data_IF_365899186939
#
_entry.id   IF_365899186939
#
_cell.length_a   1.000
_cell.length_b   1.000
_cell.length_c   1.000
_cell.angle_alpha   90.00
_cell.angle_beta   90.00
_cell.angle_gamma   90.00
#
_symmetry.space_group_name_H-M   'P 1'
#
loop_
_entity.id
_entity.type
_entity.pdbx_description
1 polymer ?
#
# COMPACT_ATOMS: atom_id res chain seq x y z
N UNK A 1 10.56 0.83 -8.86
CA UNK A 1 10.42 1.41 -10.04
C UNK A 1 10.32 2.71 -10.20
N UNK A 2 9.06 3.26 -10.45
CA UNK A 2 8.98 4.99 -10.61
C UNK A 2 9.84 5.48 -9.98
N UNK A 3 9.47 5.60 -8.70
CA UNK A 3 9.81 6.14 -7.50
C UNK A 3 11.40 5.71 -7.85
N UNK A 4 12.57 5.10 -7.84
CA UNK A 4 13.77 4.86 -7.92
C UNK A 4 14.03 5.66 -9.18
N UNK A 5 13.19 5.61 -10.14
CA UNK A 5 13.61 6.84 -11.25
C UNK A 5 13.13 8.33 -10.91
N UNK A 6 13.05 8.25 -9.90
CA UNK A 6 12.57 9.93 -9.52
C UNK A 6 11.06 10.73 -10.00
N UNK A 7 10.47 9.56 -10.05
CA UNK A 7 8.79 9.97 -10.50
C UNK A 7 8.52 10.79 -9.08
N UNK A 8 7.71 11.86 -9.14
CA UNK A 8 6.91 12.78 -8.42
C UNK A 8 6.36 11.62 -6.59
N UNK A 9 7.27 12.06 -5.79
CA UNK A 9 6.80 11.30 -4.33
C UNK A 9 5.41 11.44 -3.87
N UNK A 10 4.75 10.72 -3.74
CA UNK A 10 3.40 10.32 -2.95
C UNK A 10 2.91 10.77 -1.53
N UNK A 11 2.08 11.31 -1.45
CA UNK A 11 1.92 11.32 0.66
C UNK A 11 1.98 10.11 1.14
N UNK A 12 1.39 9.50 0.43
CA UNK A 12 1.12 7.72 1.24
C UNK A 12 1.14 6.82 0.42
N UNK A 13 1.44 5.61 0.57
CA UNK A 13 0.84 4.37 -0.36
C UNK A 13 0.05 3.64 0.32
N UNK A 14 -1.22 3.36 -0.24
CA UNK A 14 -2.12 1.86 0.59
C UNK A 14 -1.92 0.50 -0.52
N UNK A 15 -0.89 0.00 -0.11
CA UNK A 15 0.05 -1.46 -0.95
C UNK A 15 -1.21 -2.43 -0.43
N UNK A 16 -2.07 -2.93 -0.67
CA UNK A 16 -3.25 -4.09 -0.46
C UNK A 16 -3.32 -5.08 -1.30
N UNK A 17 -2.48 -5.24 -2.41
CA UNK A 17 -3.04 -6.46 -3.10
C UNK A 17 -3.15 -7.86 -2.29
N UNK A 18 -4.41 -8.61 -3.16
CA UNK A 18 -4.72 -10.19 -3.00
C UNK A 18 -4.12 -10.65 -3.66
N UNK A 19 -3.86 -11.76 -3.60
CA UNK A 19 -3.31 -12.76 -4.42
C UNK A 19 -2.10 -13.96 -3.91
N UNK A 20 -1.97 -14.86 -4.79
CA UNK A 20 -1.38 -16.48 -4.00
C UNK A 20 0.18 -15.64 -4.97
N UNK A 21 0.52 -15.21 -5.83
CA UNK A 21 1.79 -14.93 -6.83
C UNK A 21 2.07 -12.83 -6.67
N UNK A 22 2.83 -13.27 -5.89
CA UNK A 22 3.75 -11.84 -6.42
C UNK A 22 3.04 -10.82 -4.74
N UNK A 23 1.62 -11.08 -4.44
CA UNK A 23 1.43 -10.39 -3.65
C UNK A 23 2.22 -10.15 -2.26
N UNK A 24 2.45 -11.42 -1.67
CA UNK A 24 2.97 -10.91 -0.25
C UNK A 24 4.35 -10.46 -0.23
N UNK A 25 4.74 -11.06 -1.54
CA UNK A 25 6.53 -10.14 -1.87
C UNK A 25 6.26 -9.04 -2.42
N UNK A 26 5.31 -8.06 -3.01
CA UNK A 26 5.07 -7.06 -3.44
C UNK A 26 5.05 -6.07 -2.16
N UNK A 27 4.15 -6.64 -1.47
CA UNK A 27 3.88 -5.70 0.06
C UNK A 27 4.92 -5.44 0.98
N UNK A 28 6.21 -6.92 1.00
CA UNK A 28 7.24 -6.71 2.02
C UNK A 28 7.96 -5.96 0.80
N UNK A 29 8.42 -5.93 -0.28
CA UNK A 29 9.36 -5.34 -1.16
C UNK A 29 8.93 -3.54 -0.69
N UNK A 30 7.44 -3.06 -0.76
CA UNK A 30 7.52 -1.73 -0.08
C UNK A 30 7.60 -1.42 1.18
N UNK A 31 7.68 -2.30 1.99
CA UNK A 31 7.46 -1.82 3.16
C UNK A 31 8.87 -2.22 3.49
N UNK A 32 10.32 -2.52 2.67
CA UNK A 32 11.83 -1.77 3.18
C UNK A 32 12.18 -1.20 2.50
N UNK A 33 11.56 -0.68 1.48
CA UNK A 33 11.96 0.02 0.15
C UNK A 33 11.34 1.30 0.16
N UNK A 34 10.14 1.73 0.99
CA UNK A 34 9.42 2.76 0.79
C UNK A 34 10.17 4.02 1.54
N UNK A 35 11.32 4.33 2.14
CA UNK A 35 12.17 5.05 2.71
C UNK A 35 11.15 5.83 3.88
N UNK A 36 10.78 7.00 3.97
CA UNK A 36 10.75 8.34 4.15
C UNK A 36 9.01 8.10 3.92
N UNK A 37 8.59 7.20 2.82
CA UNK A 37 7.05 7.40 2.49
C UNK A 37 6.49 6.68 3.16
N UNK A 38 5.23 7.62 3.87
CA UNK A 38 4.32 6.28 4.69
C UNK A 38 3.44 5.58 3.86
N UNK A 39 3.46 4.64 4.34
CA UNK A 39 2.71 3.12 3.82
C UNK A 39 1.82 2.18 4.87
N UNK A 40 0.73 1.83 4.28
CA UNK A 40 0.02 0.84 4.82
C UNK A 40 -0.12 -0.60 3.72
N UNK A 41 -0.23 -1.67 4.49
CA UNK A 41 0.10 -3.34 3.79
C UNK A 41 -0.83 -3.98 5.12
N UNK A 42 -1.31 -4.60 4.16
CA UNK A 42 -1.67 -6.22 4.79
C UNK A 42 -0.63 -7.36 4.72
N UNK A 43 -0.02 -7.33 5.51
CA UNK A 43 0.76 -8.63 5.78
C UNK A 43 0.39 -10.35 4.84
N UNK A 44 1.11 -10.69 4.10
CA UNK A 44 0.66 -12.13 3.77
C UNK A 44 -0.10 -12.04 2.23
N UNK A 45 -0.97 -13.48 2.18
CA UNK A 45 -1.88 -13.21 0.74
C UNK A 45 -3.58 -12.45 0.44
N UNK A 46 -3.79 -11.86 1.98
CA UNK A 46 -4.85 -10.72 2.03
C UNK A 46 -4.66 -9.33 1.38
N UNK A 47 -6.05 -8.71 0.86
CA UNK A 47 -6.45 -7.50 0.41
C UNK A 47 -6.81 -7.66 -0.07
N UNK A 48 -7.49 -6.69 -1.29
CA UNK A 48 -8.28 -6.32 -2.64
C UNK A 48 -8.60 -5.02 -2.47
N UNK A 49 -9.58 -4.80 -3.28
CA UNK A 49 -10.16 -3.30 -3.24
C UNK A 49 -11.23 -2.73 -2.31
N UNK A 50 -11.79 -3.95 -1.84
CA UNK A 50 -12.88 -3.35 -0.56
C UNK A 50 -11.89 -2.73 0.44
N UNK A 51 -10.82 -3.81 1.15
CA UNK A 51 -9.73 -3.00 2.02
C UNK A 51 -9.52 -1.97 1.86
N UNK A 52 -8.89 -1.71 0.41
CA UNK A 52 -8.53 -0.60 0.03
C UNK A 52 -9.69 0.62 0.04
N UNK A 53 -10.22 0.30 -0.42
CA UNK A 53 -11.74 1.81 -0.40
C UNK A 53 -11.66 1.40 0.90
N UNK A 54 -11.61 0.45 1.78
CA UNK A 54 -11.56 1.04 3.00
C UNK A 54 -10.88 1.98 4.06
N UNK A 55 -9.95 1.51 3.84
CA UNK A 55 -8.92 2.32 4.49
C UNK A 55 -8.99 3.84 4.00
N UNK A 56 -8.95 4.21 3.12
CA UNK A 56 -9.21 5.49 2.09
C UNK A 56 -10.63 5.86 2.59
N UNK A 57 -11.56 5.52 2.67
CA UNK A 57 -12.76 6.07 3.55
C UNK A 57 -12.35 6.59 4.83
N UNK A 58 -11.90 5.42 5.47
CA UNK A 58 -11.37 5.99 6.78
C UNK A 58 -10.08 7.34 7.36
N UNK A 59 -9.21 7.31 6.12
CA UNK A 59 -8.71 8.50 6.59
C UNK A 59 -9.20 9.82 6.09
N UNK A 60 -10.51 9.62 4.92
CA UNK A 60 -10.88 10.89 4.44
C UNK A 60 -11.76 11.44 5.08
N UNK A 61 -12.43 10.91 6.24
CA UNK A 61 -13.27 10.94 7.05
C UNK A 61 -13.07 11.12 8.82
N UNK A 62 -12.89 11.85 9.80
CA UNK A 62 -13.30 11.83 10.61
C UNK A 62 -14.20 11.18 11.65
N UNK A 63 -15.32 11.20 10.70
CA UNK A 63 -16.66 9.92 11.28
C UNK A 63 -16.66 8.47 10.89
N UNK A 64 -16.80 7.91 11.95
CA UNK A 64 -16.79 6.12 11.34
C UNK A 64 -18.43 6.24 11.04
#
# INVERSE_FOLDING_TARGET
ELLDAGAPRPAAIVGVPVGFIGAAESKQSLAERAGDIPYLVVHGRRGGSAMAAAALNAMASERE
#
